data_IF_959647633130
#
_entry.id   IF_959647633130
#
_cell.length_a   1.000
_cell.length_b   1.000
_cell.length_c   1.000
_cell.angle_alpha   90.00
_cell.angle_beta   90.00
_cell.angle_gamma   90.00
#
_symmetry.space_group_name_H-M   'P 1'
#
loop_
_entity.id
_entity.type
_entity.pdbx_description
1 polymer ?
#
# COMPACT_ATOMS: atom_id res chain seq x y z
N UNK A 1 -8.41 37.28 20.74
CA UNK A 1 -8.85 35.96 19.91
C UNK A 1 -7.47 35.75 19.20
N UNK A 2 -6.98 34.46 18.32
CA UNK A 2 -5.92 34.96 17.31
C UNK A 2 -6.32 35.39 16.31
N UNK A 3 -5.36 36.27 15.46
CA UNK A 3 -5.57 36.58 14.41
C UNK A 3 -5.36 35.66 13.16
N UNK A 4 -6.00 35.56 12.10
CA UNK A 4 -5.89 34.98 11.03
C UNK A 4 -4.45 35.12 10.40
N UNK A 5 -3.88 34.17 10.20
CA UNK A 5 -2.20 34.02 9.39
C UNK A 5 -2.49 33.50 8.27
N UNK A 6 -1.63 33.32 7.19
CA UNK A 6 -1.43 32.94 6.33
C UNK A 6 -0.30 32.02 6.22
N UNK A 7 -0.40 30.77 6.17
CA UNK A 7 0.93 29.66 6.08
C UNK A 7 1.66 29.31 5.15
N UNK A 8 2.86 29.22 5.70
CA UNK A 8 3.94 29.15 4.36
C UNK A 8 4.15 28.14 3.62
N UNK A 9 4.06 28.42 2.32
CA UNK A 9 4.48 27.27 1.60
C UNK A 9 4.46 25.88 1.78
N UNK A 10 5.77 26.16 2.88
CA UNK A 10 5.77 24.79 3.56
C UNK A 10 4.84 23.77 4.11
N UNK A 11 4.18 24.97 4.99
CA UNK A 11 2.89 24.18 6.06
C UNK A 11 1.99 24.08 4.63
N UNK A 12 1.52 24.43 3.82
CA UNK A 12 0.89 24.46 2.90
C UNK A 12 0.91 22.82 2.47
N UNK A 13 2.39 22.82 1.66
CA UNK A 13 2.63 21.68 1.46
C UNK A 13 2.63 20.36 2.11
N UNK A 14 2.77 20.31 3.49
CA UNK A 14 2.59 19.41 4.79
C UNK A 14 1.16 19.13 4.55
N UNK A 15 0.56 20.31 4.57
CA UNK A 15 -0.63 19.59 4.76
C UNK A 15 -1.44 19.28 3.28
N UNK A 16 -1.00 19.66 2.54
CA UNK A 16 -1.38 18.98 0.60
C UNK A 16 -1.29 17.63 0.60
N UNK A 17 0.02 17.60 1.07
CA UNK A 17 0.89 16.18 0.73
C UNK A 17 0.23 15.22 2.47
N UNK A 18 -0.34 15.55 3.28
CA UNK A 18 -1.16 15.21 4.21
C UNK A 18 -2.81 14.82 3.59
N UNK A 19 -3.35 15.01 2.57
CA UNK A 19 -4.17 14.43 2.41
C UNK A 19 -4.33 13.46 1.65
N UNK A 20 -2.85 13.10 1.16
CA UNK A 20 -3.06 11.31 0.73
C UNK A 20 -3.49 10.16 1.22
N UNK A 21 -3.00 9.87 2.43
CA UNK A 21 -2.91 9.08 3.46
C UNK A 21 -3.69 9.60 5.19
N UNK A 22 -4.63 9.22 4.46
CA UNK A 22 -6.02 9.84 5.94
C UNK A 22 -6.22 8.68 6.60
N UNK A 23 -6.03 6.91 6.43
CA UNK A 23 -6.09 6.35 7.32
C UNK A 23 -5.35 4.25 6.91
N UNK A 24 -5.45 3.91 7.61
CA UNK A 24 -4.05 2.30 7.01
C UNK A 24 -5.05 1.83 6.11
N UNK A 25 -6.19 2.39 6.03
CA UNK A 25 -7.58 1.33 4.81
C UNK A 25 -6.67 1.95 3.18
N UNK A 26 -6.32 3.03 3.73
CA UNK A 26 -5.90 3.93 2.27
C UNK A 26 -4.29 3.50 1.90
N UNK A 27 -4.04 2.83 2.68
CA UNK A 27 -2.38 2.68 2.55
C UNK A 27 -2.86 1.17 2.01
N UNK A 28 -3.47 0.31 2.49
CA UNK A 28 -3.47 -0.97 2.18
C UNK A 28 -4.44 -1.14 0.61
N UNK A 29 -5.11 0.25 0.28
CA UNK A 29 -5.89 0.45 -1.23
C UNK A 29 -4.84 0.02 -2.20
N UNK A 30 -3.88 1.70 -1.60
CA UNK A 30 -2.83 2.03 -2.76
C UNK A 30 -1.50 1.16 -2.95
N UNK A 31 -1.22 0.32 -1.68
CA UNK A 31 -0.17 -0.85 -2.33
C UNK A 31 -0.69 -2.28 -2.56
N UNK A 32 -2.08 -2.46 -2.72
CA UNK A 32 -2.18 -3.78 -2.81
C UNK A 32 -2.49 -2.80 -4.58
N UNK A 33 -3.04 -2.05 -5.17
CA UNK A 33 -3.50 -1.85 -6.44
C UNK A 33 -2.03 -1.10 -7.21
N UNK A 34 -0.81 -0.93 -6.77
CA UNK A 34 0.44 -1.19 -6.65
C UNK A 34 0.85 -2.94 -7.31
N UNK A 35 0.53 -3.70 -6.47
CA UNK A 35 0.69 -4.77 -6.54
C UNK A 35 0.21 -5.41 -7.59
N UNK A 36 -1.32 -5.09 -8.07
CA UNK A 36 -1.89 -5.48 -9.03
C UNK A 36 -1.48 -5.30 -10.42
N UNK A 37 -0.79 -3.61 -10.70
CA UNK A 37 -0.45 -2.59 -11.44
C UNK A 37 0.76 -3.39 -11.83
N UNK A 38 1.89 -3.98 -10.97
CA UNK A 38 2.92 -5.08 -10.99
C UNK A 38 2.41 -6.58 -11.46
N UNK A 39 1.23 -6.67 -11.86
CA UNK A 39 0.83 -8.17 -12.50
C UNK A 39 1.09 -9.13 -11.37
N UNK A 40 0.70 -8.75 -10.43
CA UNK A 40 0.88 -9.67 -9.01
C UNK A 40 -0.31 -10.62 -9.31
N UNK A 41 -0.47 -11.93 -8.82
CA UNK A 41 -1.21 -13.13 -9.29
C UNK A 41 -1.67 -13.69 -7.76
N UNK A 42 -0.78 -13.49 -6.69
CA UNK A 42 -1.07 -13.59 -5.18
C UNK A 42 -0.78 -12.25 -4.67
N UNK A 43 -1.74 -12.23 -3.32
CA UNK A 43 -0.93 -10.59 -2.67
C UNK A 43 -1.21 -11.14 -0.95
N UNK A 44 -0.73 -11.00 -0.38
CA UNK A 44 -1.04 -11.15 0.92
C UNK A 44 -0.85 -10.14 2.09
N UNK A 45 -1.76 -9.54 2.25
CA UNK A 45 -2.06 -8.56 3.19
C UNK A 45 -1.32 -8.72 5.31
N UNK A 46 -0.96 -8.99 5.76
CA UNK A 46 -0.96 -8.62 7.60
C UNK A 46 -1.23 -7.41 7.92
N UNK A 47 -1.97 -7.47 8.77
CA UNK A 47 -2.19 -6.29 9.91
C UNK A 47 -2.10 -6.61 11.56
N UNK A 48 -1.67 -5.70 11.97
CA UNK A 48 -1.31 -5.57 13.13
C UNK A 48 -1.61 -4.54 13.58
N UNK A 49 -2.61 -4.68 14.99
CA UNK A 49 -3.45 -3.53 15.84
C UNK A 49 -4.19 -2.62 14.86
N UNK A 50 -5.20 -2.88 13.91
CA UNK A 50 -5.58 -2.11 12.76
C UNK A 50 -4.63 -1.49 11.66
N UNK A 51 -3.80 -1.62 11.56
CA UNK A 51 -2.76 -1.30 11.25
C UNK A 51 -2.05 0.31 11.38
N UNK A 52 -2.12 0.18 13.07
CA UNK A 52 -1.15 1.02 13.84
C UNK A 52 0.13 0.45 14.33
N UNK A 53 0.23 -0.86 14.63
CA UNK A 53 1.35 -1.41 14.51
C UNK A 53 2.27 -2.16 13.38
N UNK A 54 1.56 -2.63 12.75
CA UNK A 54 1.98 -3.06 11.31
C UNK A 54 0.89 -3.04 10.35
N UNK A 55 1.35 -3.00 9.31
CA UNK A 55 0.66 -3.17 7.82
C UNK A 55 1.93 -3.63 7.24
N UNK A 56 1.61 -4.77 6.46
CA UNK A 56 2.74 -5.92 5.51
C UNK A 56 1.91 -6.12 4.56
N UNK A 57 2.29 -5.71 3.63
CA UNK A 57 2.13 -6.26 2.07
C UNK A 57 3.08 -7.12 0.96
N UNK A 58 2.89 -8.62 0.53
CA UNK A 58 3.43 -9.27 -0.06
C UNK A 58 3.06 -9.83 -1.01
N UNK A 59 3.53 -9.57 -2.57
CA UNK A 59 2.93 -9.96 -3.61
C UNK A 59 4.13 -10.59 -4.60
N UNK A 60 3.47 -11.31 -5.48
CA UNK A 60 4.57 -11.92 -6.29
C UNK A 60 4.67 -11.61 -7.27
N UNK A 61 4.37 -9.91 -7.78
CA UNK A 61 4.55 -9.37 -9.24
C UNK A 61 5.90 -9.20 -9.61
N UNK A 62 5.85 -8.47 -10.40
CA UNK A 62 6.89 -8.33 -11.39
C UNK A 62 8.26 -7.34 -10.37
N UNK A 63 8.28 -6.96 -9.31
CA UNK A 63 9.05 -6.35 -8.71
C UNK A 63 9.89 -5.33 -9.04
N UNK A 64 10.47 -4.31 -8.28
CA UNK A 64 11.53 -3.11 -8.88
C UNK A 64 12.93 -3.39 -9.22
N UNK A 65 13.16 -2.44 -10.11
CA UNK A 65 14.24 -2.83 -10.57
C UNK A 65 15.30 -2.15 -9.94
N UNK A 66 16.82 -2.62 -9.09
CA UNK A 66 17.17 -2.54 -9.03
C UNK A 66 17.58 -0.81 -8.20
N UNK A 67 17.75 -0.22 -9.83
CA UNK A 67 18.53 1.09 -9.79
C UNK A 67 17.71 1.75 -9.44
N UNK A 68 16.11 1.17 -9.45
CA UNK A 68 14.74 2.50 -9.49
C UNK A 68 14.00 2.00 -7.47
N UNK A 69 14.72 1.99 -6.90
CA UNK A 69 14.36 1.56 -5.53
C UNK A 69 14.48 2.75 -5.09
N UNK A 70 15.49 3.39 -4.72
CA UNK A 70 15.32 5.44 -4.25
C UNK A 70 14.26 6.04 -5.05
N UNK A 71 13.94 5.63 -6.58
CA UNK A 71 13.01 6.74 -7.35
C UNK A 71 11.30 6.25 -6.71
N UNK A 72 11.64 4.50 -6.46
CA UNK A 72 10.36 4.28 -6.01
C UNK A 72 9.21 5.08 -5.06
N UNK A 73 10.04 5.39 -4.07
CA UNK A 73 10.41 5.84 -2.75
C UNK A 73 10.17 7.75 -2.96
N UNK A 74 10.58 8.29 -4.18
CA UNK A 74 10.17 9.66 -4.27
C UNK A 74 9.04 10.25 -4.53
N UNK A 75 8.98 11.55 -4.09
CA UNK A 75 7.67 12.40 -5.06
C UNK A 75 7.77 12.60 -6.26
N UNK A 76 6.80 12.13 -7.17
CA UNK A 76 6.54 12.58 -8.65
C UNK A 76 6.98 12.10 -9.57
N UNK A 77 7.64 10.92 -8.42
CA UNK A 77 8.43 9.87 -9.81
C UNK A 77 7.26 8.28 -9.55
N UNK A 78 6.92 8.45 -11.20
CA UNK A 78 6.00 7.11 -11.90
C UNK A 78 6.38 6.47 -12.85
N UNK A 79 6.50 4.98 -13.28
CA UNK A 79 6.65 4.30 -14.13
C UNK A 79 5.53 4.01 -15.00
N UNK A 80 4.13 4.68 -14.86
CA UNK A 80 3.33 4.69 -15.37
C UNK A 80 2.93 5.56 -16.21
N UNK A 81 3.38 7.10 -15.93
CA UNK A 81 2.76 7.86 -16.93
C UNK A 81 4.20 8.71 -17.47
N UNK A 82 4.37 9.23 -18.72
CA UNK A 82 5.68 9.95 -19.37
C UNK A 82 5.11 11.40 -19.54
N UNK A 83 3.95 11.48 -20.22
CA UNK A 83 3.79 12.93 -20.42
C UNK A 83 2.16 12.95 -20.23
N UNK A 84 2.13 14.70 -20.58
CA UNK A 84 0.50 15.02 -20.39
C UNK A 84 -0.62 14.50 -21.26
N UNK A 85 -0.04 13.54 -22.05
CA UNK A 85 -1.26 13.25 -22.84
C UNK A 85 -1.97 11.83 -22.45
N UNK A 86 -0.88 11.12 -21.83
CA UNK A 86 -0.98 9.95 -20.86
C UNK A 86 -1.99 10.16 -19.94
N UNK A 87 -1.77 11.22 -19.39
CA UNK A 87 -3.04 11.60 -18.20
C UNK A 87 -4.65 11.37 -19.29
N UNK A 88 -4.47 11.43 -20.25
CA UNK A 88 -6.44 11.23 -20.79
C UNK A 88 -6.49 9.49 -21.24
N UNK A 89 -5.54 8.51 -21.26
CA UNK A 89 -5.48 7.32 -21.19
C UNK A 89 -4.69 6.41 -20.01
N UNK A 90 -5.54 6.60 -19.18
CA UNK A 90 -5.13 5.94 -17.26
C UNK A 90 -5.71 4.61 -17.42
N UNK A 91 -4.75 3.54 -17.79
CA UNK A 91 -4.64 1.88 -18.02
C UNK A 91 -4.28 1.67 -16.43
N UNK A 92 -3.31 2.68 -15.86
CA UNK A 92 -2.88 2.28 -14.21
C UNK A 92 -3.64 2.65 -13.01
N UNK A 93 -3.44 1.89 -11.93
CA UNK A 93 -4.84 2.22 -10.99
C UNK A 93 -3.99 3.43 -9.93
N UNK A 94 -2.44 3.63 -10.05
CA UNK A 94 -2.15 5.36 -9.57
C UNK A 94 -0.74 5.35 -10.51
N UNK A 95 -1.25 7.00 -11.00
CA UNK A 95 -0.30 7.34 -11.74
C UNK A 95 0.43 8.75 -10.80
N UNK A 96 0.26 9.50 -10.20
CA UNK A 96 0.63 10.02 -9.39
C UNK A 96 2.39 10.36 -8.95
N UNK A 97 2.55 9.21 -8.79
CA UNK A 97 4.27 8.29 -7.98
C UNK A 97 4.13 9.48 -6.59
N UNK A 98 3.34 9.43 -5.73
CA UNK A 98 2.93 9.88 -4.17
C UNK A 98 2.75 9.57 -3.33
N UNK A 99 2.07 8.27 -3.64
CA UNK A 99 1.67 6.97 -2.96
C UNK A 99 2.70 6.60 -1.77
N UNK A 100 3.91 5.77 -2.01
CA UNK A 100 4.72 5.16 -1.46
C UNK A 100 5.74 6.62 -0.68
N UNK A 101 5.57 7.54 -1.36
CA UNK A 101 6.50 8.61 -0.55
C UNK A 101 5.73 9.05 0.65
N UNK A 102 4.33 9.49 0.21
CA UNK A 102 3.38 10.01 1.21
C UNK A 102 3.44 9.22 2.59
N UNK A 103 3.42 7.68 1.97
CA UNK A 103 3.18 6.49 3.36
C UNK A 103 4.73 6.83 4.24
N UNK A 104 5.68 6.80 3.74
CA UNK A 104 7.24 7.08 3.70
C UNK A 104 7.40 8.06 4.78
N UNK A 105 6.78 9.33 4.20
CA UNK A 105 7.08 10.41 5.21
C UNK A 105 6.21 10.31 6.60
N UNK A 106 5.13 9.78 6.44
CA UNK A 106 4.90 9.51 8.12
C UNK A 106 4.79 8.29 9.04
N UNK A 107 5.47 7.47 8.16
CA UNK A 107 6.14 6.04 9.11
C UNK A 107 7.07 5.27 8.95
N UNK A 108 7.71 4.26 8.99
CA UNK A 108 8.79 3.79 8.87
C UNK A 108 8.68 2.40 8.00
N UNK A 109 8.56 3.33 6.90
CA UNK A 109 8.81 1.87 5.59
C UNK A 109 9.86 0.90 5.58
N UNK A 110 9.77 -0.05 5.22
CA UNK A 110 10.79 -1.22 4.58
C UNK A 110 10.19 -1.82 3.11
N UNK A 111 11.03 -1.97 2.38
CA UNK A 111 10.60 -2.21 0.96
C UNK A 111 12.04 -3.22 0.58
N UNK A 112 11.11 -5.00 0.60
CA UNK A 112 12.55 -5.54 0.11
C UNK A 112 11.94 -6.30 -1.42
N UNK A 113 12.53 -5.79 -2.50
CA UNK A 113 11.75 -6.19 -3.90
C UNK A 113 12.96 -7.13 -4.53
N UNK A 114 12.62 -7.85 -5.73
CA UNK A 114 13.70 -8.56 -6.38
C UNK A 114 12.44 -9.02 -8.02
N UNK A 115 13.19 -8.33 -8.75
CA UNK A 115 12.65 -8.61 -10.29
C UNK A 115 13.04 -10.69 -10.91
N UNK A 116 12.06 -11.52 -11.62
CA UNK A 116 12.76 -12.51 -12.07
C UNK A 116 14.37 -12.66 -12.53
N UNK A 117 14.55 -12.01 -12.98
CA UNK A 117 15.81 -11.61 -13.70
C UNK A 117 17.12 -11.06 -13.01
N UNK A 118 16.58 -10.60 -12.11
CA UNK A 118 18.01 -10.00 -10.94
C UNK A 118 18.11 -11.26 -10.18
N UNK A 119 19.51 -11.88 -10.17
CA UNK A 119 20.71 -12.53 -8.80
C UNK A 119 20.05 -11.98 -7.54
N UNK A 120 20.20 -10.83 -7.05
CA UNK A 120 19.80 -10.91 -5.64
C UNK A 120 18.73 -9.56 -5.58
N UNK A 121 17.60 -9.45 -4.29
CA UNK A 121 17.13 -8.22 -4.50
C UNK A 121 17.74 -7.48 -3.84
N UNK A 122 16.91 -6.47 -3.66
CA UNK A 122 17.06 -5.13 -3.21
C UNK A 122 16.31 -4.75 -1.92
N UNK A 123 16.71 -4.38 -0.39
CA UNK A 123 16.01 -2.88 0.18
C UNK A 123 16.65 -1.82 0.47
N UNK A 124 15.18 -1.41 1.08
CA UNK A 124 15.35 -0.40 1.49
C UNK A 124 14.37 0.05 2.66
N UNK A 125 14.85 0.68 3.50
CA UNK A 125 14.49 1.62 4.53
C UNK A 125 14.26 2.77 4.60
N UNK A 126 12.90 3.53 4.66
CA UNK A 126 12.63 4.95 4.60
C UNK A 126 11.78 5.15 6.44
N UNK A 127 12.48 6.36 7.15
CA UNK A 127 11.97 6.54 8.68
C UNK A 127 11.35 7.94 8.36
N UNK A 128 10.31 8.08 8.74
CA UNK A 128 9.50 9.66 8.25
C UNK A 128 10.15 10.32 7.01
N UNK A 129 10.06 10.21 5.63
CA UNK A 129 10.98 10.52 4.99
C UNK A 129 12.73 10.94 4.52
N UNK A 130 13.10 10.35 5.59
CA UNK A 130 14.45 10.17 5.58
C UNK A 130 14.89 8.97 4.94
N UNK A 131 15.11 8.91 3.70
CA UNK A 131 15.58 7.65 2.89
C UNK A 131 17.09 7.16 2.95
N UNK A 132 17.05 5.87 3.57
CA UNK A 132 18.33 4.77 3.49
C UNK A 132 18.84 4.44 2.73
N UNK A 133 20.24 3.53 2.42
CA UNK A 133 21.06 3.02 2.02
C UNK A 133 20.25 1.68 1.12
N UNK A 134 20.29 2.07 0.03
CA UNK A 134 19.65 0.37 -0.62
C UNK A 134 21.20 -0.40 -1.12
N UNK A 135 20.40 -1.53 -0.53
CA UNK A 135 21.08 -2.57 0.28
C UNK A 135 21.12 -3.74 -0.30
N UNK A 136 21.62 -4.84 -0.82
CA UNK A 136 21.29 -5.98 -2.08
C UNK A 136 21.04 -6.91 -0.18
N UNK A 137 19.79 -7.78 -0.35
CA UNK A 137 18.90 -8.83 0.12
C UNK A 137 18.47 -10.37 -0.25
N UNK A 138 18.58 -11.02 0.73
CA UNK A 138 17.97 -12.39 0.40
C UNK A 138 16.49 -11.94 -0.08
N UNK A 139 15.52 -12.16 -0.68
CA UNK A 139 14.03 -12.61 -0.72
C UNK A 139 13.76 -13.50 -2.36
N UNK A 140 12.44 -13.60 -2.21
CA UNK A 140 11.42 -14.18 -3.28
C UNK A 140 11.45 -13.26 -4.72
N UNK A 141 10.75 -13.39 -5.53
CA UNK A 141 10.46 -12.79 -6.48
C UNK A 141 8.92 -12.17 -6.14
N UNK A 142 8.89 -10.59 -6.56
CA UNK A 142 7.95 -9.43 -6.35
C UNK A 142 8.26 -8.54 -5.45
N UNK A 143 7.48 -7.98 -4.47
CA UNK A 143 7.70 -7.19 -3.51
C UNK A 143 7.25 -7.30 -2.13
N UNK A 144 7.61 -6.83 -1.21
CA UNK A 144 7.23 -7.02 0.12
C UNK A 144 7.16 -5.32 0.73
N UNK A 145 6.31 -4.72 1.31
CA UNK A 145 6.04 -3.42 1.57
C UNK A 145 6.21 -3.26 3.28
N UNK A 146 6.49 -3.16 4.44
CA UNK A 146 6.52 -3.31 5.53
C UNK A 146 6.24 -1.91 6.33
N UNK A 147 4.91 -1.35 6.60
CA UNK A 147 4.43 0.30 7.41
C UNK A 147 4.49 -0.47 8.81
N UNK A 148 5.58 0.28 9.97
CA UNK A 148 5.25 0.44 10.85
C UNK A 148 5.43 2.11 11.60
N UNK A 149 5.12 2.10 12.97
CA UNK A 149 5.15 3.39 13.57
C UNK A 149 4.52 4.40 12.82
N UNK A 150 3.18 4.11 12.21
CA UNK A 150 1.93 4.87 11.51
C UNK A 150 2.02 5.92 12.19
N UNK A 151 1.94 6.99 11.66
CA UNK A 151 1.86 8.54 12.37
C UNK A 151 3.05 8.82 13.77
N UNK A 152 3.70 8.42 13.58
CA UNK A 152 4.86 8.56 14.87
C UNK A 152 5.20 9.48 14.96
N UNK A 153 5.16 10.40 13.74
CA UNK A 153 5.98 11.92 13.80
C UNK A 153 4.85 12.38 13.47
N UNK A 154 3.13 12.31 13.43
CA UNK A 154 2.36 13.08 13.52
C UNK A 154 1.26 12.89 14.59
N UNK A 155 1.57 13.66 15.52
CA UNK A 155 0.79 12.93 16.92
C UNK A 155 -0.61 13.24 16.92
N UNK A 156 -1.19 14.58 15.94
CA UNK A 156 -2.46 14.72 16.06
C UNK A 156 -2.87 13.88 14.95
N UNK A 157 -2.51 13.43 13.99
CA UNK A 157 -3.25 12.22 13.24
C UNK A 157 -3.39 11.00 14.26
N UNK A 158 -2.78 10.20 14.55
CA UNK A 158 -2.50 9.65 15.50
C UNK A 158 -3.76 9.49 16.80
N UNK A 159 -3.99 10.65 17.21
CA UNK A 159 -5.14 10.49 18.02
C UNK A 159 -6.04 10.71 17.19
N UNK A 160 -6.63 10.96 16.10
CA UNK A 160 -7.58 10.90 14.91
C UNK A 160 -7.97 9.97 14.39
N UNK A 161 -7.27 8.59 14.40
CA UNK A 161 -7.08 7.39 14.32
C UNK A 161 -8.42 6.89 15.31
N UNK A 162 -9.14 6.07 14.72
CA UNK A 162 -10.10 5.32 15.16
C UNK A 162 -10.03 3.85 16.01
N UNK A 163 -10.87 3.38 16.82
CA UNK A 163 -10.64 2.04 17.71
C UNK A 163 -9.90 1.26 16.60
N UNK A 164 -9.31 0.16 17.34
CA UNK A 164 -8.18 -0.86 15.99
C UNK A 164 -9.71 -1.50 15.34
N UNK A 165 -10.67 -1.88 15.92
CA UNK A 165 -12.24 -2.51 15.17
C UNK A 165 -12.03 -2.02 14.42
N UNK A 166 -12.40 -0.29 14.14
CA UNK A 166 -12.95 0.17 13.27
C UNK A 166 -11.83 0.59 12.13
N UNK A 167 -10.42 0.97 12.72
CA UNK A 167 -9.60 0.42 11.34
C UNK A 167 -9.42 -0.55 10.79
N UNK A 168 -10.03 -1.51 11.84
CA UNK A 168 -9.64 -3.46 10.74
C UNK A 168 -10.68 -3.08 9.73
N UNK A 169 -11.80 -2.97 9.91
CA UNK A 169 -13.07 -3.00 9.36
C UNK A 169 -13.64 -2.04 8.09
N UNK A 170 -12.48 -0.82 8.43
CA UNK A 170 -12.10 -0.26 6.72
C UNK A 170 -11.21 -0.99 5.83
N UNK A 171 -9.92 -1.48 6.54
CA UNK A 171 -9.38 -2.23 5.66
C UNK A 171 -9.64 -3.55 5.55
N UNK A 172 -10.33 -4.11 5.58
CA UNK A 172 -11.23 -5.71 5.46
C UNK A 172 -12.26 -5.31 4.52
N UNK A 173 -12.79 -3.56 4.61
CA UNK A 173 -13.83 -3.87 3.31
C UNK A 173 -13.51 -3.34 1.64
N UNK A 174 -12.08 -2.34 1.83
CA UNK A 174 -11.39 -2.43 0.92
C UNK A 174 -10.50 -3.34 0.82
N UNK A 175 -10.52 -4.51 1.02
CA UNK A 175 -9.59 -5.41 0.88
C UNK A 175 -10.29 -6.27 -0.04
N UNK A 176 -11.45 -6.21 0.86
CA UNK A 176 -12.69 -7.20 0.03
C UNK A 176 -13.74 -6.56 -1.16
N UNK A 177 -13.41 -5.48 -1.78
CA UNK A 177 -13.77 -4.70 -2.86
C UNK A 177 -12.29 -4.77 -3.98
N UNK A 178 -11.47 -4.82 -3.40
CA UNK A 178 -10.35 -4.89 -4.79
C UNK A 178 -9.93 -6.39 -4.94
N UNK A 179 -10.28 -7.75 -3.94
CA UNK A 179 -10.31 -9.05 -3.98
C UNK A 179 -12.11 -8.97 -4.84
N UNK A 180 -12.76 -8.91 -4.87
CA UNK A 180 -13.84 -8.94 -5.61
C UNK A 180 -13.47 -7.98 -6.99
N UNK A 181 -12.99 -7.07 -7.30
CA UNK A 181 -13.05 -6.93 -8.63
C UNK A 181 -11.72 -7.25 -9.12
N UNK A 182 -11.17 -8.53 -8.69
CA UNK A 182 -9.96 -9.50 -9.10
C UNK A 182 -10.29 -10.66 -8.94
N UNK A 183 -10.86 -11.57 -9.72
CA UNK A 183 -11.27 -12.54 -9.10
C UNK A 183 -10.00 -13.77 -9.69
N UNK A 184 -9.13 -13.24 -10.30
CA UNK A 184 -7.94 -14.35 -10.11
C UNK A 184 -6.86 -14.29 -9.71
N UNK A 185 -7.01 -12.96 -8.40
CA UNK A 185 -5.86 -12.57 -7.20
C UNK A 185 -6.30 -13.49 -6.50
N UNK A 186 -5.16 -13.90 -6.08
CA UNK A 186 -5.09 -15.19 -4.90
C UNK A 186 -4.80 -14.13 -3.72
N UNK A 187 -5.93 -13.85 -2.56
CA UNK A 187 -6.15 -12.76 -1.99
C UNK A 187 -6.13 -13.40 -0.28
N UNK A 188 -5.17 -12.72 0.50
CA UNK A 188 -5.22 -13.62 2.02
C UNK A 188 -4.66 -11.82 2.91
N UNK A 189 -5.85 -12.14 3.54
CA UNK A 189 -5.64 -11.01 4.53
C UNK A 189 -5.60 -11.80 5.96
N UNK A 190 -5.15 -11.02 6.63
CA UNK A 190 -4.51 -11.62 8.45
C UNK A 190 -4.91 -10.77 9.40
N UNK A 191 -4.92 -10.93 10.14
CA UNK A 191 -5.64 -9.84 11.45
C UNK A 191 -4.85 -10.28 13.06
N UNK A 192 -3.77 -9.50 13.30
CA UNK A 192 -2.68 -10.63 14.56
C UNK A 192 -2.73 -11.74 14.77
N UNK A 193 -2.44 -12.02 13.34
CA UNK A 193 -1.52 -13.59 13.18
C UNK A 193 -3.07 -14.79 12.57
N UNK A 194 -3.85 -14.29 12.52
CA UNK A 194 -5.10 -15.00 11.88
C UNK A 194 -5.80 -15.06 10.52
N UNK A 195 -5.74 -15.67 10.19
CA UNK A 195 -6.73 -15.50 8.36
C UNK A 195 -7.95 -15.15 8.81
N UNK A 196 -8.26 -14.24 8.37
CA UNK A 196 -9.47 -13.15 8.09
C UNK A 196 -10.34 -14.09 6.77
N UNK A 197 -9.54 -13.75 5.54
CA UNK A 197 -9.95 -14.04 4.34
C UNK A 197 -9.00 -14.49 3.60
N UNK A 198 -8.67 -15.75 3.36
CA UNK A 198 -8.33 -16.66 2.23
C UNK A 198 -9.19 -16.81 1.18
N UNK A 199 -8.62 -16.26 -0.21
CA UNK A 199 -9.55 -16.18 -1.25
C UNK A 199 -8.63 -16.69 -2.54
N UNK A 200 -8.18 -17.86 -2.85
CA UNK A 200 -8.13 -18.35 -3.86
C UNK A 200 -8.18 -17.65 -4.83
N UNK A 201 -7.61 -17.78 -6.16
CA UNK A 201 -7.92 -17.34 -7.52
C UNK A 201 -8.99 -18.40 -8.29
N UNK A 202 -9.67 -17.80 -8.49
CA UNK A 202 -11.36 -18.33 -9.41
C UNK A 202 -11.50 -17.49 -10.95
N UNK A 203 -12.04 -18.44 -11.66
CA UNK A 203 -12.38 -18.39 -12.95
C UNK A 203 -13.48 -16.96 -13.19
N UNK A 204 -14.75 -17.35 -12.42
CA UNK A 204 -15.39 -16.18 -12.46
C UNK A 204 -15.61 -15.57 -11.03
N UNK A 205 -16.58 -14.64 -11.21
CA UNK A 205 -17.25 -13.46 -10.13
C UNK A 205 -17.65 -14.23 -8.78
N UNK A 206 -18.95 -15.10 -9.82
CA UNK A 206 -19.51 -15.72 -8.58
C UNK A 206 -19.16 -16.45 -7.41
N UNK A 207 -18.24 -17.20 -7.50
CA UNK A 207 -17.67 -18.24 -7.13
C UNK A 207 -16.35 -16.94 -5.65
N UNK A 208 -15.92 -16.29 -6.45
CA UNK A 208 -15.73 -14.44 -5.51
C UNK A 208 -16.08 -14.47 -4.47
N UNK A 209 -17.44 -14.12 -5.06
CA UNK A 209 -18.99 -13.70 -4.03
C UNK A 209 -19.10 -14.29 -2.89
N UNK A 210 -19.19 -15.95 -3.57
CA UNK A 210 -19.39 -16.83 -2.31
C UNK A 210 -18.04 -17.22 -1.40
N UNK A 211 -16.99 -16.97 -1.98
CA UNK A 211 -15.89 -16.78 -0.98
C UNK A 211 -16.04 -15.78 0.05
N UNK A 212 -16.16 -14.64 -0.02
CA UNK A 212 -16.34 -13.36 0.36
C UNK A 212 -17.89 -13.19 1.65
N UNK A 213 -18.26 -13.80 1.11
CA UNK A 213 -19.78 -13.68 1.93
C UNK A 213 -20.04 -15.00 2.71
N UNK A 214 -19.75 -16.39 2.80
CA UNK A 214 -19.74 -17.24 2.81
C UNK A 214 -21.05 -17.75 2.26
N UNK A 215 -21.33 -18.89 2.27
CA UNK A 215 -22.20 -20.02 1.35
C UNK A 215 -23.67 -19.40 1.48
N UNK A 216 -24.01 -18.69 2.67
CA UNK A 216 -25.48 -17.97 2.91
C UNK A 216 -26.17 -16.98 2.18
N UNK A 217 -25.45 -16.16 1.02
CA UNK A 217 -26.34 -15.39 -0.02
C UNK A 217 -26.46 -15.86 -1.56
N UNK A 218 -26.22 -17.36 -1.25
CA UNK A 218 -26.81 -17.50 -2.79
C UNK A 218 -27.93 -18.78 -3.07
N UNK A 219 -28.91 -18.56 -1.38
CA UNK A 219 -30.34 -19.29 -1.76
C UNK A 219 -31.52 -18.13 -2.21
#
# INVERSE_FOLDING_TARGET
>A
MPRINQLDAHVINKIAAGEVIERPASIVKELMENSLDALATRIEVDIVKGGSELIRIVDNGEGIHPDDMLLAVSSHATSKIKDADDLFHIHTMGFRGEAVASIASVSRLHIRSRQADADTGRELEVRSGQIGEVKPCGCPFGTRMEITQLFGNTPVRRKFMKTIGTEFAHISEQFARIALANPRLHAVLRHNGKVVYELPASENLLDRIQMLNGKELTE
#
